data_IF_177517587424
#
_entry.id   IF_177517587424
#
_cell.length_a   1.000
_cell.length_b   1.000
_cell.length_c   1.000
_cell.angle_alpha   90.00
_cell.angle_beta   90.00
_cell.angle_gamma   90.00
#
_symmetry.space_group_name_H-M   'P 1'
#
loop_
_entity.id
_entity.type
_entity.pdbx_description
1 polymer ?
#
# COMPACT_ATOMS: atom_id res chain seq x y z
N UNK A 1 7.18 2.71 -10.87
CA UNK A 1 6.77 3.96 -9.55
C UNK A 1 5.89 5.11 -10.04
N UNK A 2 5.13 5.83 -9.83
CA UNK A 2 4.72 7.06 -10.61
C UNK A 2 4.48 7.78 -9.05
N UNK A 3 5.15 8.97 -9.08
CA UNK A 3 5.01 9.72 -8.11
C UNK A 3 3.26 11.11 -8.31
N UNK A 4 2.77 10.74 -7.43
CA UNK A 4 1.62 11.70 -7.63
C UNK A 4 1.29 12.86 -7.13
N UNK A 5 1.89 13.32 -6.07
CA UNK A 5 1.60 14.74 -5.38
C UNK A 5 2.48 14.15 -3.91
N UNK A 6 2.60 15.78 -3.06
CA UNK A 6 3.34 16.01 -2.05
C UNK A 6 2.10 16.87 -1.34
N UNK A 7 1.35 16.46 -0.17
CA UNK A 7 0.71 17.31 0.13
C UNK A 7 0.88 16.68 2.10
N UNK A 8 0.97 18.17 2.13
CA UNK A 8 1.65 18.58 3.73
C UNK A 8 2.70 18.18 4.41
N UNK A 9 3.96 17.68 3.39
CA UNK A 9 4.95 17.29 3.32
C UNK A 9 5.00 15.90 3.13
N UNK A 10 3.56 15.43 2.70
CA UNK A 10 3.65 14.04 2.67
C UNK A 10 3.95 13.43 1.17
N UNK A 11 4.78 12.43 0.66
CA UNK A 11 4.95 12.23 -0.73
C UNK A 11 3.94 11.19 -0.86
N UNK A 12 3.03 11.07 -2.28
CA UNK A 12 1.93 9.85 -2.27
C UNK A 12 2.34 9.02 -4.11
N UNK A 13 3.07 7.86 -4.16
CA UNK A 13 3.62 7.38 -4.79
C UNK A 13 2.17 6.26 -5.12
N UNK A 14 2.52 6.36 -6.70
CA UNK A 14 1.68 5.02 -7.30
C UNK A 14 2.66 3.80 -7.98
N UNK A 15 2.23 2.96 -7.20
CA UNK A 15 2.96 1.58 -8.20
C UNK A 15 2.19 0.14 -7.99
N UNK A 16 1.02 0.79 -8.55
CA UNK A 16 -0.17 -0.10 -8.82
C UNK A 16 -0.26 -1.19 -9.44
N UNK A 17 1.16 -1.17 -10.58
CA UNK A 17 1.83 -2.02 -11.24
C UNK A 17 2.36 -3.60 -10.87
N UNK A 18 2.41 -3.18 -9.15
CA UNK A 18 3.02 -4.02 -8.53
C UNK A 18 2.13 -4.91 -7.87
N UNK A 19 1.73 -6.10 -9.06
CA UNK A 19 0.81 -7.13 -8.56
C UNK A 19 1.35 -8.16 -8.41
N UNK A 20 2.46 -8.49 -7.43
CA UNK A 20 2.85 -9.78 -7.45
C UNK A 20 4.38 -9.55 -5.72
N UNK A 21 4.58 -9.92 -4.45
CA UNK A 21 5.24 -9.63 -3.83
C UNK A 21 6.77 -9.17 -4.13
N UNK A 22 7.23 -9.80 -5.05
CA UNK A 22 8.55 -9.46 -5.50
C UNK A 22 8.80 -8.15 -6.39
N UNK A 23 7.79 -7.57 -7.01
CA UNK A 23 7.58 -6.28 -7.64
C UNK A 23 7.45 -5.32 -6.35
N UNK A 24 6.49 -5.22 -5.16
CA UNK A 24 6.61 -5.13 -4.24
C UNK A 24 8.19 -5.05 -3.23
N UNK A 25 8.43 -5.70 -3.15
CA UNK A 25 9.97 -6.07 -2.66
C UNK A 25 10.91 -4.73 -3.28
N UNK A 26 11.49 -4.99 -4.57
CA UNK A 26 11.83 -3.54 -5.15
C UNK A 26 11.21 -2.05 -5.07
N UNK A 27 10.61 -2.12 -4.82
CA UNK A 27 9.55 -0.63 -4.41
C UNK A 27 10.03 -0.18 -2.71
N UNK A 28 9.88 -1.30 -1.90
CA UNK A 28 10.25 -1.05 -0.68
C UNK A 28 11.86 -0.83 -0.40
N UNK A 29 12.40 -1.34 -1.23
CA UNK A 29 13.26 -1.16 -1.38
C UNK A 29 13.81 0.17 -1.70
N UNK A 30 13.53 0.96 -2.58
CA UNK A 30 14.00 2.10 -2.79
C UNK A 30 13.42 3.10 -2.58
N UNK A 31 12.20 2.73 -1.18
CA UNK A 31 12.15 4.08 -0.14
C UNK A 31 13.58 4.39 1.04
N UNK A 32 13.29 5.86 0.62
CA UNK A 32 14.02 6.20 1.60
C UNK A 32 14.19 6.97 2.98
N UNK A 33 12.68 6.87 2.62
CA UNK A 33 12.31 7.94 4.26
C UNK A 33 10.84 6.84 4.53
N UNK A 34 9.96 7.08 5.86
CA UNK A 34 9.30 6.45 6.60
C UNK A 34 8.65 5.92 5.68
N UNK A 35 7.55 5.22 5.78
CA UNK A 35 6.67 4.72 4.57
C UNK A 35 5.42 4.28 5.44
N UNK A 36 4.16 4.87 4.93
CA UNK A 36 2.92 4.14 4.98
C UNK A 36 2.81 3.08 3.35
N UNK A 37 2.66 2.09 4.15
CA UNK A 37 2.20 1.15 2.70
C UNK A 37 0.67 0.65 2.77
N UNK A 38 0.01 0.95 1.48
CA UNK A 38 -1.06 0.54 1.30
C UNK A 38 -1.41 -1.11 0.25
N UNK A 39 -1.15 -1.96 0.67
CA UNK A 39 -1.59 -3.02 0.02
C UNK A 39 -3.10 -4.03 0.02
N UNK A 40 -2.62 -4.79 -0.62
CA UNK A 40 -3.92 -6.11 -0.74
C UNK A 40 -4.65 -6.18 -2.09
N UNK A 41 -5.77 -6.91 -1.66
CA UNK A 41 -6.49 -6.78 -3.07
C UNK A 41 -6.68 -8.59 -3.54
N UNK A 42 -6.48 -9.22 -4.86
CA UNK A 42 -6.44 -10.83 -5.01
C UNK A 42 -5.56 -11.05 -4.34
N UNK A 43 -5.87 -12.36 -3.47
CA UNK A 43 -4.61 -13.14 -2.89
C UNK A 43 -4.52 -14.46 -3.79
N UNK A 44 -3.47 -14.54 -4.46
CA UNK A 44 -3.66 -15.94 -5.45
C UNK A 44 -2.31 -17.08 -4.93
N UNK A 45 -1.92 -16.59 -3.43
CA UNK A 45 -1.22 -17.73 -2.76
C UNK A 45 0.22 -17.14 -2.55
N UNK A 46 0.18 -15.62 -2.48
CA UNK A 46 1.53 -15.10 -2.07
C UNK A 46 1.73 -15.36 -0.95
N UNK A 47 3.41 -15.25 -0.84
CA UNK A 47 4.35 -15.44 0.24
C UNK A 47 4.54 -14.45 0.74
N UNK A 48 4.46 -13.40 1.26
CA UNK A 48 4.40 -12.07 2.40
C UNK A 48 5.68 -12.15 2.49
N UNK A 49 6.05 -13.17 3.13
CA UNK A 49 7.39 -13.63 4.34
C UNK A 49 8.38 -12.54 3.53
N UNK A 50 8.43 -12.92 2.21
CA UNK A 50 9.90 -12.06 1.29
C UNK A 50 10.18 -10.56 1.50
N UNK A 51 8.67 -9.94 2.42
CA UNK A 51 8.85 -8.28 2.68
C UNK A 51 8.95 -8.04 4.24
N UNK A 52 9.27 -8.98 4.88
CA UNK A 52 9.05 -8.82 6.53
C UNK A 52 10.11 -7.92 6.53
N UNK A 53 11.25 -8.19 6.35
CA UNK A 53 12.23 -7.05 6.66
C UNK A 53 12.54 -5.54 6.52
N UNK A 54 11.92 -6.02 4.81
CA UNK A 54 11.83 -4.36 4.69
C UNK A 54 10.41 -4.17 5.05
N UNK A 55 9.67 -4.55 5.47
CA UNK A 55 8.54 -3.47 6.27
C UNK A 55 8.84 -3.32 7.66
N UNK A 56 9.48 -3.88 8.07
CA UNK A 56 10.35 -3.83 9.49
C UNK A 56 11.09 -2.66 9.88
N UNK A 57 11.67 -2.43 8.56
CA UNK A 57 12.78 -1.77 8.50
C UNK A 57 12.03 0.13 7.93
N UNK A 58 11.20 -0.30 7.14
CA UNK A 58 11.24 1.16 5.93
C UNK A 58 9.51 1.44 6.52
N UNK A 59 8.64 0.47 6.74
CA UNK A 59 7.32 0.94 7.21
C UNK A 59 6.81 1.14 8.53
N UNK A 60 6.09 2.20 9.03
CA UNK A 60 5.94 2.58 10.29
C UNK A 60 3.73 2.02 10.57
N UNK A 61 3.30 1.91 9.27
CA UNK A 61 1.81 1.42 8.82
C UNK A 61 1.44 0.79 7.92
N UNK A 62 0.50 -0.01 7.89
CA UNK A 62 -0.09 -1.10 7.21
C UNK A 62 -0.91 -0.66 6.76
N UNK A 63 -2.01 -0.44 5.60
CA UNK A 63 -3.31 -0.08 5.54
C UNK A 63 -3.73 -1.07 4.49
N UNK A 64 -4.34 -2.27 4.58
CA UNK A 64 -4.67 -3.25 3.14
C UNK A 64 -5.84 -2.74 3.10
N UNK A 65 -6.31 -2.74 1.48
CA UNK A 65 -7.40 -2.61 0.72
C UNK A 65 -7.61 -3.74 -0.05
N UNK A 66 -8.68 -4.46 0.28
CA UNK A 66 -9.39 -5.49 -0.76
C UNK A 66 -10.67 -5.99 0.18
N UNK A 67 -11.49 -6.80 -0.60
CA UNK A 67 -12.51 -7.48 -0.68
C UNK A 67 -12.42 -8.45 0.39
N UNK A 68 -11.54 -9.33 0.81
CA UNK A 68 -10.84 -10.02 1.63
C UNK A 68 -9.50 -9.78 2.39
N UNK A 69 -9.41 -9.24 3.52
CA UNK A 69 -8.06 -8.92 3.90
C UNK A 69 -7.52 -9.97 5.15
N UNK A 70 -8.13 -11.39 4.89
CA UNK A 70 -8.20 -12.41 5.97
C UNK A 70 -6.71 -12.68 6.18
N UNK A 71 -5.88 -13.10 4.31
CA UNK A 71 -4.85 -13.28 4.36
C UNK A 71 -3.66 -12.29 4.87
N UNK A 72 -3.99 -10.89 4.86
CA UNK A 72 -2.74 -9.99 4.93
C UNK A 72 -2.89 -9.92 6.92
N UNK A 73 -4.16 -9.73 6.96
CA UNK A 73 -4.23 -9.84 8.76
C UNK A 73 -3.44 -11.23 9.51
N UNK A 74 -3.90 -12.12 8.89
CA UNK A 74 -3.02 -13.30 9.41
C UNK A 74 -1.36 -13.64 9.39
N UNK A 75 -0.57 -13.22 8.09
CA UNK A 75 0.28 -12.90 8.05
C UNK A 75 0.86 -12.12 8.80
N UNK A 76 0.21 -10.60 8.89
CA UNK A 76 1.43 -9.57 9.49
C UNK A 76 0.55 -9.48 11.19
N UNK A 77 0.12 -10.30 11.51
CA UNK A 77 -0.37 -10.11 12.90
C UNK A 77 0.74 -10.13 13.73
N UNK A 78 1.94 -10.73 13.75
CA UNK A 78 2.97 -10.53 14.33
C UNK A 78 4.24 -9.66 13.98
N UNK A 79 3.79 -8.30 13.17
CA UNK A 79 4.61 -7.36 13.10
C UNK A 79 4.01 -6.28 14.16
N UNK A 80 4.51 -5.52 14.59
CA UNK A 80 4.33 -4.83 15.76
C UNK A 80 3.50 -3.49 14.87
N UNK A 81 3.53 -2.84 14.76
CA UNK A 81 2.85 -1.63 13.59
C UNK A 81 1.60 -1.45 13.23
N UNK A 82 0.70 -0.43 13.63
CA UNK A 82 -0.39 0.26 13.03
C UNK A 82 -0.63 -0.97 12.00
N UNK A 83 -2.16 -1.85 11.51
CA UNK A 83 -2.56 -1.91 10.91
C UNK A 83 -3.96 -2.08 10.59
N UNK A 84 -4.10 -1.17 9.62
CA UNK A 84 -5.72 -0.41 9.06
C UNK A 84 -6.17 -1.69 7.66
N UNK A 85 -7.67 -2.05 7.99
CA UNK A 85 -8.13 -2.50 6.97
C UNK A 85 -9.02 -1.76 6.37
N UNK A 86 -9.29 -2.00 4.97
CA UNK A 86 -9.91 -0.89 4.30
C UNK A 86 -10.35 -1.89 3.45
N UNK A 87 -11.36 -1.24 2.64
CA UNK A 87 -12.22 -2.21 1.35
C UNK A 87 -12.56 -1.19 -0.19
N UNK A 88 -11.91 -0.04 0.43
CA UNK A 88 -12.29 1.10 -0.92
C UNK A 88 -10.89 2.13 -0.93
N UNK A 89 -10.42 2.77 -2.31
CA UNK A 89 -9.38 3.36 -2.16
C UNK A 89 -9.52 4.49 -1.38
N UNK A 90 -10.52 5.46 -1.46
CA UNK A 90 -10.97 6.31 -0.35
C UNK A 90 -10.59 5.97 0.82
N UNK A 91 -11.21 5.02 1.33
CA UNK A 91 -10.89 5.23 2.87
C UNK A 91 -9.47 4.86 3.14
N UNK A 92 -8.68 4.46 2.23
CA UNK A 92 -7.17 3.68 2.02
C UNK A 92 -6.60 4.68 2.34
N UNK A 93 -6.69 5.88 1.25
CA UNK A 93 -6.20 6.77 1.21
C UNK A 93 -6.21 7.76 2.35
N UNK A 94 -7.59 8.05 2.93
CA UNK A 94 -8.15 8.71 4.00
C UNK A 94 -7.66 8.12 5.19
N UNK A 95 -7.04 6.83 5.09
CA UNK A 95 -6.33 5.66 6.78
C UNK A 95 -5.00 6.94 6.62
N UNK A 96 -4.51 6.63 5.40
CA UNK A 96 -2.80 6.79 5.20
C UNK A 96 -2.67 8.14 5.09
N UNK A 97 -3.68 9.11 4.70
CA UNK A 97 -3.57 10.74 5.05
C UNK A 97 -3.57 11.02 6.75
N UNK A 98 -4.16 10.43 7.25
CA UNK A 98 -4.45 10.16 8.67
C UNK A 98 -3.37 9.67 9.78
N UNK A 99 -2.21 8.98 9.23
CA UNK A 99 -1.35 8.16 10.16
C UNK A 99 -0.13 8.97 9.04
N UNK A 100 -0.06 9.41 8.29
CA UNK A 100 1.50 9.88 8.03
C UNK A 100 1.48 10.99 8.52
N UNK A 101 2.91 11.12 8.51
CA UNK A 101 3.57 12.07 9.24
C UNK A 101 4.59 13.53 8.02
N UNK A 102 4.95 14.66 8.16
CA UNK A 102 6.07 15.48 7.50
C UNK A 102 7.01 14.66 6.98
N UNK A 103 7.37 14.09 6.14
CA UNK A 103 8.70 13.52 5.74
C UNK A 103 8.49 12.15 5.32
N UNK A 104 6.91 11.74 5.82
CA UNK A 104 6.62 10.41 4.99
C UNK A 104 6.47 9.80 3.80
N UNK A 105 6.55 8.67 2.73
CA UNK A 105 5.93 8.48 2.11
C UNK A 105 4.77 7.67 2.02
N UNK A 106 3.88 7.91 1.16
CA UNK A 106 2.64 6.61 1.20
C UNK A 106 2.53 5.94 0.19
N UNK A 107 2.84 4.98 -0.47
CA UNK A 107 3.27 4.07 -1.45
C UNK A 107 1.80 3.12 -1.65
N UNK A 108 1.78 3.32 -2.52
CA UNK A 108 0.15 1.94 -3.21
C UNK A 108 1.57 0.59 -4.05
N UNK A 109 1.90 -0.16 -2.90
CA UNK A 109 2.33 -0.97 -4.17
C UNK A 109 1.64 -2.57 -3.34
N UNK A 110 0.59 -2.83 -4.18
CA UNK A 110 -0.65 -3.86 -3.74
C UNK A 110 0.17 -5.36 -3.29
N UNK A 111 1.28 -5.81 -3.81
CA UNK A 111 1.54 -7.13 -4.08
C UNK A 111 0.38 -8.28 -4.19
N UNK A 112 -0.75 -7.70 -4.74
CA UNK A 112 -1.50 -8.71 -5.63
C UNK A 112 -2.44 -7.98 -6.76
N UNK A 113 -3.29 -8.82 -7.14
CA UNK A 113 -4.05 -8.64 -8.35
C UNK A 113 -5.46 -7.40 -7.90
N UNK A 114 -6.08 -6.68 -9.09
CA UNK A 114 -6.71 -5.72 -8.97
C UNK A 114 -8.39 -6.21 -8.76
N UNK A 115 -8.71 -7.70 -9.50
CA UNK A 115 -9.55 -7.57 -9.84
C UNK A 115 -10.66 -7.78 -8.94
N UNK A 116 -10.54 -7.87 -7.78
CA UNK A 116 -11.37 -8.03 -6.31
C UNK A 116 -12.55 -6.36 -6.15
N UNK A 117 -11.64 -5.47 -6.62
CA UNK A 117 -12.39 -4.05 -6.41
C UNK A 117 -12.20 -2.91 -7.55
N UNK A 118 -11.23 -3.57 -8.43
CA UNK A 118 -11.35 -2.23 -9.85
C UNK A 118 -11.02 -3.91 -10.86
N UNK A 119 -11.33 -3.13 -12.09
CA UNK A 119 -11.12 -3.47 -13.56
C UNK A 119 -9.57 -4.09 -13.96
N UNK A 120 -8.69 -3.41 -13.39
CA UNK A 120 -7.23 -3.86 -13.67
C UNK A 120 -6.61 -2.94 -13.10
N UNK A 121 -5.01 -3.41 -12.79
CA UNK A 121 -4.26 -2.59 -11.73
C UNK A 121 -3.60 -0.66 -12.62
N UNK A 122 -4.63 -0.62 -13.76
CA UNK A 122 -4.00 0.52 -14.33
C UNK A 122 -5.34 1.54 -13.39
N UNK A 123 -6.35 0.93 -13.62
CA UNK A 123 -7.96 1.10 -13.14
C UNK A 123 -7.52 1.53 -11.54
N UNK A 124 -6.87 0.96 -11.19
CA UNK A 124 -6.34 1.12 -9.44
C UNK A 124 -5.76 1.88 -9.40
N UNK A 125 -4.41 2.21 -9.99
CA UNK A 125 -3.36 3.60 -10.26
C UNK A 125 -4.77 4.81 -10.47
N UNK A 126 -5.35 4.80 -11.08
CA UNK A 126 -6.46 6.06 -11.79
C UNK A 126 -7.18 6.39 -10.42
N UNK A 127 -7.64 5.68 -10.06
CA UNK A 127 -8.49 5.54 -8.70
C UNK A 127 -7.75 6.09 -7.63
N UNK A 128 -6.20 5.95 -7.44
CA UNK A 128 -5.46 5.90 -6.34
C UNK A 128 -5.35 7.49 -6.81
N UNK A 129 -4.58 7.97 -7.81
CA UNK A 129 -4.14 9.16 -8.07
C UNK A 129 -5.10 10.08 -7.95
N UNK A 130 -6.58 9.88 -8.22
CA UNK A 130 -8.22 10.67 -8.10
C UNK A 130 -8.27 10.85 -6.70
N UNK A 131 -7.91 10.03 -6.05
CA UNK A 131 -8.02 10.19 -4.16
C UNK A 131 -7.26 10.66 -3.63
N UNK A 132 -5.58 10.21 -3.97
CA UNK A 132 -4.75 11.74 -3.12
C UNK A 132 -5.04 13.34 -3.63
N UNK A 133 -5.33 13.39 -5.34
CA UNK A 133 -5.51 14.70 -5.67
C UNK A 133 -7.05 15.27 -4.61
N UNK A 134 -7.80 14.51 -4.25
CA UNK A 134 -9.30 15.17 -3.82
C UNK A 134 -8.97 15.40 -2.24
N UNK A 135 -7.59 15.13 -1.64
CA UNK A 135 -7.48 15.20 -0.15
C UNK A 135 -7.51 16.57 -0.10
#
# INVERSE_FOLDING_TARGET
MQYVATIRGVRYINDSKATNVNSCWYALESMTTPTVLILGGTDKGNDYSEIDDLIKEKCHTLIFMGKDNSKLIEHFASINIPQICTDNIQDAVKAAYQNAQVGDTVLLSPCCASFDLFHNYEDRGIQYMNAVRNL
#
